data_IF_732743247497
#
_entry.id   IF_732743247497
#
_cell.length_a   1.000
_cell.length_b   1.000
_cell.length_c   1.000
_cell.angle_alpha   90.00
_cell.angle_beta   90.00
_cell.angle_gamma   90.00
#
_symmetry.space_group_name_H-M   'P 1'
#
loop_
_entity.id
_entity.type
_entity.pdbx_description
1 polymer ?
#
# COMPACT_ATOMS: atom_id res chain seq x y z
N UNK A 1 6.70 -4.77 -2.13
CA UNK A 1 6.88 -3.46 -1.27
C UNK A 1 7.53 -2.47 -1.08
N UNK A 2 8.84 -2.59 -0.59
CA UNK A 2 10.12 -2.01 -0.54
C UNK A 2 10.02 -1.16 -1.30
N UNK A 3 10.51 -1.23 -2.69
CA UNK A 3 10.69 -0.26 -3.64
C UNK A 3 10.13 0.59 -3.90
N UNK A 4 8.58 0.07 -4.05
CA UNK A 4 7.69 1.06 -4.34
C UNK A 4 7.40 2.27 -3.21
N UNK A 5 7.87 1.93 -1.87
CA UNK A 5 7.22 2.42 -0.99
C UNK A 5 8.60 3.44 -0.87
N UNK A 6 9.75 2.94 -0.88
CA UNK A 6 11.01 3.94 -1.31
C UNK A 6 10.74 5.22 -2.71
N UNK A 7 9.93 4.67 -2.99
CA UNK A 7 9.84 5.76 -4.01
C UNK A 7 8.78 6.62 -4.41
N UNK A 8 7.87 6.87 -2.70
CA UNK A 8 6.80 7.36 -2.59
C UNK A 8 5.51 7.59 -3.30
N UNK A 9 5.63 6.03 -3.58
CA UNK A 9 4.19 5.55 -4.30
C UNK A 9 3.13 4.42 -3.52
N UNK A 10 2.25 4.64 -3.55
CA UNK A 10 1.44 3.94 -2.76
C UNK A 10 1.22 2.39 -2.66
N UNK A 11 1.08 1.67 -1.68
CA UNK A 11 1.41 0.33 -1.90
C UNK A 11 0.12 -0.35 -1.62
N UNK A 12 -0.48 -1.34 -2.98
CA UNK A 12 -1.24 -2.60 -2.73
C UNK A 12 -0.71 -3.91 -2.93
N UNK A 13 -1.28 -4.73 -1.60
CA UNK A 13 -0.97 -5.91 -2.27
C UNK A 13 -1.83 -7.24 -1.78
N UNK A 14 -1.72 -8.39 -2.17
CA UNK A 14 -2.46 -9.47 -1.84
C UNK A 14 -2.26 -10.03 -0.39
N UNK A 15 -3.21 -10.93 -0.14
CA UNK A 15 -2.90 -11.84 0.80
C UNK A 15 -1.86 -12.63 1.21
N UNK A 16 -0.71 -12.99 0.27
CA UNK A 16 -0.05 -13.96 0.40
C UNK A 16 1.12 -12.96 0.42
N UNK A 17 1.48 -12.28 1.88
CA UNK A 17 3.02 -12.25 2.07
C UNK A 17 3.80 -12.86 3.04
N UNK A 18 3.70 -14.29 3.07
CA UNK A 18 4.48 -15.34 4.21
C UNK A 18 5.79 -15.14 4.08
N UNK A 19 6.75 -14.39 2.83
CA UNK A 19 7.74 -14.38 2.82
C UNK A 19 8.47 -12.97 3.05
N UNK A 20 7.59 -11.80 3.51
CA UNK A 20 7.67 -10.63 3.50
C UNK A 20 6.63 -10.09 4.46
N UNK A 21 6.40 -10.59 5.85
CA UNK A 21 5.76 -10.42 6.96
C UNK A 21 6.31 -9.47 8.22
N UNK A 22 7.58 -9.26 7.97
CA UNK A 22 8.09 -7.77 8.88
C UNK A 22 7.92 -6.56 8.22
N UNK A 23 8.14 -6.49 6.95
CA UNK A 23 7.98 -5.31 6.11
C UNK A 23 6.39 -4.43 5.76
N UNK A 24 5.62 -6.07 5.83
CA UNK A 24 4.57 -5.76 5.32
C UNK A 24 4.00 -5.40 6.76
N UNK A 25 3.79 -6.19 7.81
CA UNK A 25 3.76 -5.48 8.93
C UNK A 25 4.20 -4.07 9.25
N UNK A 26 5.28 -3.68 9.21
CA UNK A 26 5.10 -2.35 9.48
C UNK A 26 4.89 -1.69 8.24
N UNK A 27 4.55 -1.75 7.23
CA UNK A 27 4.32 -0.86 6.70
C UNK A 27 2.52 -0.53 6.66
N UNK A 28 2.00 -1.60 7.28
CA UNK A 28 0.52 -1.52 7.07
C UNK A 28 0.44 -0.68 8.71
N UNK A 29 1.13 -0.66 9.77
CA UNK A 29 1.24 0.04 10.52
C UNK A 29 1.19 1.29 10.26
N UNK A 30 2.09 1.62 9.69
CA UNK A 30 2.43 3.15 9.26
C UNK A 30 0.97 3.37 8.07
N UNK A 31 0.35 2.74 7.72
CA UNK A 31 -0.69 3.26 6.99
C UNK A 31 -0.29 3.16 5.40
N UNK A 32 0.81 2.75 4.95
CA UNK A 32 1.46 2.62 3.49
C UNK A 32 1.16 1.41 2.75
N UNK A 33 1.01 0.46 3.27
CA UNK A 33 0.09 -0.84 2.97
C UNK A 33 -1.40 -0.95 2.96
N UNK A 34 -1.93 -1.65 1.39
CA UNK A 34 -3.10 -1.36 1.65
C UNK A 34 -3.14 -3.18 1.66
N UNK A 35 -4.04 -3.69 2.23
CA UNK A 35 -4.02 -5.27 1.99
C UNK A 35 -5.71 -5.93 1.16
N UNK A 36 -6.07 -6.37 -0.29
CA UNK A 36 -6.54 -6.42 -0.97
C UNK A 36 -7.06 -8.17 -1.35
N UNK A 37 -8.23 -8.39 -1.17
CA UNK A 37 -8.03 -9.90 -1.32
C UNK A 37 -8.73 -10.80 -2.60
N UNK A 38 -9.23 -9.73 -3.66
CA UNK A 38 -9.54 -9.86 -4.94
C UNK A 38 -9.50 -8.81 -5.71
N UNK A 39 -10.13 -8.99 -7.14
CA UNK A 39 -9.72 -8.29 -8.23
C UNK A 39 -10.72 -7.55 -8.08
N UNK A 40 -11.99 -7.72 -7.58
CA UNK A 40 -12.89 -6.36 -8.03
C UNK A 40 -12.58 -5.31 -6.64
N UNK A 41 -11.99 -5.91 -5.47
CA UNK A 41 -11.82 -4.60 -4.64
C UNK A 41 -10.45 -4.46 -5.12
N UNK A 42 -9.72 -5.07 -6.00
CA UNK A 42 -7.94 -4.20 -6.15
C UNK A 42 -8.42 -3.21 -7.24
N UNK A 43 -9.33 -3.56 -8.24
CA UNK A 43 -10.13 -1.97 -9.08
C UNK A 43 -10.74 -1.39 -8.45
N UNK A 44 -11.36 -1.38 -7.55
CA UNK A 44 -12.04 -0.46 -6.69
C UNK A 44 -10.70 0.31 -5.77
N UNK A 45 -10.37 -0.25 -5.06
CA UNK A 45 -8.58 0.52 -4.58
C UNK A 45 -7.90 1.46 -5.54
N UNK A 46 -7.43 1.05 -6.83
CA UNK A 46 -6.78 1.35 -7.33
C UNK A 46 -7.53 3.13 -8.02
N UNK A 47 -8.86 2.48 -8.58
CA UNK A 47 -9.51 3.59 -8.36
C UNK A 47 -9.69 5.08 -7.41
N UNK A 48 -9.63 4.57 -6.21
CA UNK A 48 -9.77 5.21 -5.44
C UNK A 48 -8.28 6.15 -4.77
N UNK A 49 -7.02 5.44 -5.44
CA UNK A 49 -6.07 6.11 -5.22
C UNK A 49 -5.99 7.46 -5.98
N UNK A 50 -6.34 7.24 -7.43
CA UNK A 50 -6.51 8.54 -8.68
C UNK A 50 -7.57 9.17 -8.28
N UNK A 51 -8.91 9.00 -7.22
CA UNK A 51 -9.77 10.07 -7.26
C UNK A 51 -9.67 10.75 -6.14
N UNK A 52 -8.60 10.16 -5.07
CA UNK A 52 -8.37 10.86 -3.78
C UNK A 52 -6.90 10.91 -3.73
N UNK A 53 -6.50 11.65 -4.66
CA UNK A 53 -4.91 12.12 -5.02
C UNK A 53 -4.16 12.28 -3.48
N UNK A 54 -5.00 12.70 -2.02
CA UNK A 54 -4.50 13.09 -0.74
C UNK A 54 -4.20 11.88 -0.16
N UNK A 55 -5.61 10.91 -0.35
CA UNK A 55 -5.01 9.63 0.35
C UNK A 55 -3.80 9.06 -0.58
N UNK A 56 -3.58 9.28 -1.47
CA UNK A 56 -2.66 8.48 -2.03
C UNK A 56 -1.42 8.74 -1.74
N UNK A 57 -1.17 10.37 -1.70
CA UNK A 57 -0.06 11.43 -0.78
C UNK A 57 0.11 10.43 0.39
N UNK A 58 -0.97 10.27 1.56
CA UNK A 58 -0.65 9.96 2.64
C UNK A 58 -0.09 8.72 2.81
N UNK A 59 -0.33 7.98 1.45
CA UNK A 59 0.10 6.57 2.00
C UNK A 59 1.62 6.41 1.21
N UNK A 60 2.13 7.20 0.41
CA UNK A 60 3.49 7.35 -0.09
C UNK A 60 4.32 8.10 0.95
N UNK A 61 3.33 8.89 1.41
CA UNK A 61 4.56 9.62 2.57
C UNK A 61 4.74 8.96 3.98
N UNK A 62 3.62 7.98 4.02
CA UNK A 62 3.57 7.04 5.17
C UNK A 62 4.32 5.89 4.41
N UNK A 63 4.77 5.32 3.33
CA UNK A 63 6.20 4.26 3.12
C UNK A 63 7.20 4.68 3.11
N UNK A 64 7.57 6.31 3.31
CA UNK A 64 8.99 6.48 2.99
C UNK A 64 9.56 6.90 4.83
N UNK A 65 8.46 6.66 5.73
CA UNK A 65 8.69 6.72 6.88
C UNK A 65 9.42 5.58 7.53
N UNK A 66 9.00 4.16 6.92
CA UNK A 66 9.30 2.98 7.27
C UNK A 66 10.72 2.80 6.57
#
# INVERSE_FOLDING_TARGET
MLEPAALAKPVLSGPHLFNFLEIAAMLRTAGALQEISDATTLAAAVQGLFDQPQQARSMADAGLAV
#
